data_IF_410714131988
#
_entry.id   IF_410714131988
#
_cell.length_a   1.000
_cell.length_b   1.000
_cell.length_c   1.000
_cell.angle_alpha   90.00
_cell.angle_beta   90.00
_cell.angle_gamma   90.00
#
_symmetry.space_group_name_H-M   'P 1'
#
loop_
_entity.id
_entity.type
_entity.pdbx_description
1 polymer ?
#
# COMPACT_ATOMS: atom_id res chain seq x y z
N UNK A 1 -21.46 1.55 28.03
CA UNK A 1 -20.30 1.39 27.86
C UNK A 1 -20.17 -0.10 28.31
N UNK A 2 -20.20 -0.65 29.29
CA UNK A 2 -19.78 -2.17 29.33
C UNK A 2 -19.98 -2.72 28.38
N UNK A 3 -20.80 -3.09 27.36
CA UNK A 3 -21.30 -4.21 26.41
C UNK A 3 -20.25 -4.51 25.51
N UNK A 4 -19.94 -2.84 24.91
CA UNK A 4 -18.59 -3.13 23.89
C UNK A 4 -17.35 -4.11 23.93
N UNK A 5 -16.90 -4.19 25.20
CA UNK A 5 -15.56 -4.56 25.62
C UNK A 5 -15.90 -5.50 26.14
N UNK A 6 -17.27 -6.70 25.73
CA UNK A 6 -17.49 -7.70 25.99
C UNK A 6 -17.59 -8.48 24.56
N UNK A 7 -17.40 -8.00 23.40
CA UNK A 7 -17.44 -8.03 22.45
C UNK A 7 -16.03 -9.03 21.91
N UNK A 8 -16.15 -10.48 21.74
CA UNK A 8 -15.05 -11.28 21.23
C UNK A 8 -14.63 -11.03 19.58
N UNK A 9 -13.13 -11.19 19.58
CA UNK A 9 -12.86 -10.57 18.49
C UNK A 9 -12.12 -11.71 17.80
N UNK A 10 -12.04 -11.92 16.00
CA UNK A 10 -10.97 -13.40 16.17
C UNK A 10 -10.52 -12.49 14.91
N UNK A 11 -9.16 -12.69 14.63
CA UNK A 11 -8.54 -12.42 13.25
C UNK A 11 -7.62 -13.80 12.57
N UNK A 12 -8.31 -13.69 11.26
CA UNK A 12 -7.63 -14.57 10.70
C UNK A 12 -6.64 -13.81 9.36
N UNK A 13 -5.80 -14.07 9.30
CA UNK A 13 -4.02 -13.70 8.91
C UNK A 13 -3.21 -12.68 9.39
N UNK A 14 -2.72 -13.21 10.31
CA UNK A 14 -1.44 -12.50 11.47
C UNK A 14 -0.53 -12.11 10.62
N UNK A 15 -0.22 -11.30 9.67
CA UNK A 15 1.02 -10.76 8.76
C UNK A 15 1.18 -9.76 9.61
N UNK A 16 1.86 -8.73 8.28
CA UNK A 16 2.45 -7.69 8.95
C UNK A 16 1.15 -6.77 8.75
N UNK A 17 0.30 -6.82 9.03
CA UNK A 17 -1.26 -6.37 8.85
C UNK A 17 -2.00 -6.27 10.15
N UNK A 18 -2.66 -7.75 9.55
CA UNK A 18 -3.14 -8.51 11.37
C UNK A 18 -2.43 -8.59 12.88
N UNK A 19 -1.72 -8.85 12.31
CA UNK A 19 -1.03 -9.03 13.99
C UNK A 19 -0.73 -7.64 14.59
N UNK A 20 -0.52 -6.78 14.26
CA UNK A 20 -0.27 -5.47 14.55
C UNK A 20 -1.69 -4.83 15.15
N UNK A 21 -3.02 -4.95 14.26
CA UNK A 21 -4.18 -4.60 13.86
C UNK A 21 -4.64 -5.28 15.36
N UNK A 22 -4.49 -6.83 15.13
CA UNK A 22 -4.73 -7.28 16.65
C UNK A 22 -4.45 -7.17 17.52
N UNK A 23 -3.41 -6.78 17.81
CA UNK A 23 -2.28 -6.58 19.49
C UNK A 23 -2.90 -5.17 19.69
N UNK A 24 -3.40 -4.36 18.79
CA UNK A 24 -3.85 -2.61 19.13
C UNK A 24 -4.94 -2.63 19.72
N UNK A 25 -5.53 -3.31 18.71
CA UNK A 25 -7.09 -3.72 19.44
C UNK A 25 -7.07 -4.33 21.21
N UNK A 26 -6.34 -5.04 21.31
CA UNK A 26 -6.18 -5.95 22.52
C UNK A 26 -5.44 -4.91 23.48
N UNK A 27 -4.47 -4.08 23.34
CA UNK A 27 -4.18 -3.39 24.15
C UNK A 27 -5.04 -2.37 24.43
N UNK A 28 -6.17 -2.19 23.99
CA UNK A 28 -7.95 -1.38 24.22
C UNK A 28 -8.53 -1.90 24.86
N UNK A 29 -8.10 -3.24 25.76
CA UNK A 29 -8.56 -4.17 26.61
C UNK A 29 -9.67 -5.36 25.98
N UNK A 30 -9.94 -5.17 24.51
CA UNK A 30 -11.04 -6.34 24.03
C UNK A 30 -9.82 -7.63 24.03
N UNK A 31 -11.28 -8.78 24.06
CA UNK A 31 -10.58 -10.19 23.72
C UNK A 31 -10.41 -10.87 22.79
N UNK A 32 -9.19 -10.83 21.99
CA UNK A 32 -8.86 -10.71 20.58
C UNK A 32 -8.07 -12.20 20.41
N UNK A 33 -8.23 -12.97 19.86
CA UNK A 33 -7.90 -14.07 19.14
C UNK A 33 -7.61 -14.31 17.60
N UNK A 34 -6.55 -14.88 17.46
CA UNK A 34 -5.66 -14.99 15.65
C UNK A 34 -5.65 -16.10 15.71
N UNK A 35 -5.57 -16.39 14.45
CA UNK A 35 -5.00 -18.06 13.53
C UNK A 35 -4.20 -17.50 12.20
N UNK A 36 -3.40 -17.81 12.12
CA UNK A 36 -2.96 -18.00 10.83
C UNK A 36 -2.18 -19.37 10.24
N UNK A 37 -2.05 -19.67 8.90
CA UNK A 37 -1.18 -20.84 8.69
C UNK A 37 0.32 -21.02 8.84
N UNK A 38 0.64 -19.64 8.83
CA UNK A 38 1.98 -19.92 9.63
C UNK A 38 1.93 -20.08 10.90
N UNK A 39 2.97 -20.90 12.20
CA UNK A 39 3.01 -20.93 13.30
C UNK A 39 3.28 -18.31 14.00
N UNK A 40 2.45 -18.50 14.73
CA UNK A 40 2.28 -17.57 15.66
C UNK A 40 2.57 -17.49 16.83
N UNK A 41 3.01 -16.88 17.19
CA UNK A 41 3.17 -15.96 18.98
C UNK A 41 2.29 -14.93 19.38
N UNK A 42 2.03 -14.72 20.11
CA UNK A 42 2.02 -13.14 20.81
C UNK A 42 2.02 -12.96 22.21
N UNK A 43 1.88 -12.57 22.90
CA UNK A 43 1.68 -12.17 24.75
C UNK A 43 0.46 -11.36 24.59
N UNK A 44 -0.10 -10.93 23.82
CA UNK A 44 -1.27 -9.89 23.64
C UNK A 44 -2.65 -10.64 23.21
N UNK A 45 -2.85 -11.26 22.57
CA UNK A 45 -3.72 -12.24 22.05
C UNK A 45 -3.48 -13.84 21.95
N UNK A 46 -4.22 -14.15 21.94
CA UNK A 46 -4.57 -15.69 21.75
C UNK A 46 -4.23 -16.30 20.69
N UNK A 47 -3.36 -17.36 20.76
CA UNK A 47 -3.06 -17.86 19.15
C UNK A 47 -3.96 -19.12 19.08
N UNK A 48 -4.92 -19.81 18.18
CA UNK A 48 -5.74 -20.76 17.83
C UNK A 48 -5.31 -21.89 16.98
N UNK A 49 -5.04 -22.52 16.88
CA UNK A 49 -4.26 -23.77 15.99
C UNK A 49 -5.09 -23.84 14.77
N UNK A 50 -6.80 -23.42 14.71
CA UNK A 50 -7.65 -23.90 13.23
C UNK A 50 -8.47 -22.53 13.45
N UNK A 51 -9.08 -22.51 12.32
CA UNK A 51 -9.84 -21.50 11.80
C UNK A 51 -11.21 -21.84 12.43
N UNK A 52 -11.68 -23.31 13.10
CA UNK A 52 -12.95 -23.50 13.48
C UNK A 52 -12.55 -23.37 15.27
N UNK A 53 -11.72 -23.71 16.13
CA UNK A 53 -11.26 -23.14 17.54
C UNK A 53 -11.69 -21.78 17.50
N UNK A 54 -11.05 -20.65 16.22
CA UNK A 54 -10.84 -19.24 16.69
C UNK A 54 -12.63 -19.01 16.40
N UNK A 55 -13.54 -19.23 15.41
CA UNK A 55 -14.69 -18.76 14.96
C UNK A 55 -15.58 -19.40 16.10
N UNK A 56 -15.58 -20.24 17.04
CA UNK A 56 -16.64 -20.66 17.79
C UNK A 56 -17.38 -20.00 18.70
N UNK A 57 -16.40 -19.02 19.27
CA UNK A 57 -16.40 -18.19 20.50
C UNK A 57 -16.07 -16.72 19.87
N UNK A 58 -16.46 -16.27 18.79
CA UNK A 58 -15.85 -14.45 18.52
C UNK A 58 -17.25 -14.16 17.56
N UNK A 59 -17.61 -12.64 18.50
CA UNK A 59 -18.91 -12.32 17.52
C UNK A 59 -18.36 -11.76 16.41
N UNK A 60 -17.64 -11.09 16.12
CA UNK A 60 -16.48 -10.27 14.94
C UNK A 60 -15.67 -10.80 14.53
N UNK A 61 -15.35 -11.15 13.12
CA UNK A 61 -14.02 -12.20 12.63
C UNK A 61 -13.49 -11.42 11.63
N UNK A 62 -12.65 -10.74 11.81
CA UNK A 62 -12.18 -10.28 10.75
C UNK A 62 -11.06 -11.08 9.56
N UNK A 63 -10.83 -10.93 8.34
CA UNK A 63 -10.01 -11.88 7.52
C UNK A 63 -8.97 -10.89 7.03
N UNK A 64 -7.65 -10.96 7.23
CA UNK A 64 -6.74 -10.38 6.81
C UNK A 64 -6.00 -10.93 5.69
N UNK A 65 -6.32 -11.67 5.12
CA UNK A 65 -5.88 -12.86 4.22
C UNK A 65 -5.19 -12.03 2.99
N UNK A 66 -3.85 -12.42 2.37
CA UNK A 66 -3.33 -11.59 0.88
C UNK A 66 -4.30 -12.14 -0.17
N UNK A 67 -4.31 -11.12 -0.65
CA UNK A 67 -4.79 -10.70 -2.20
C UNK A 67 -3.72 -10.67 -3.19
N UNK A 68 -2.59 -11.60 -3.33
CA UNK A 68 -1.38 -11.29 -3.92
C UNK A 68 -1.66 -11.30 -5.49
N UNK A 69 -0.56 -10.77 -6.19
CA UNK A 69 -0.46 -11.39 -7.73
C UNK A 69 0.09 -12.01 -7.87
N UNK A 70 0.47 -12.78 -9.36
CA UNK A 70 1.03 -14.16 -9.20
C UNK A 70 2.77 -13.05 -9.63
N UNK A 71 3.85 -14.17 -9.38
CA UNK A 71 4.88 -14.08 -9.48
C UNK A 71 5.67 -12.93 -10.82
N UNK A 72 6.16 -12.21 -10.55
CA UNK A 72 6.31 -10.67 -11.69
C UNK A 72 6.02 -10.06 -11.86
N UNK A 73 4.49 -10.21 -10.94
CA UNK A 73 3.86 -8.79 -10.52
C UNK A 73 3.96 -7.76 -9.49
N UNK A 74 4.67 -7.55 -9.16
CA UNK A 74 5.10 -7.27 -7.93
C UNK A 74 5.79 -6.07 -7.68
N UNK A 75 5.88 -4.96 -9.23
CA UNK A 75 5.94 -3.85 -9.51
C UNK A 75 7.75 -3.43 -9.25
N UNK A 76 8.45 -4.85 -8.47
CA UNK A 76 10.32 -4.38 -8.72
C UNK A 76 10.89 -4.41 -10.18
N UNK A 77 10.02 -4.80 -11.10
CA UNK A 77 10.95 -5.33 -12.35
C UNK A 77 9.25 -4.55 -13.36
N UNK A 78 9.67 -3.78 -14.71
CA UNK A 78 8.49 -3.56 -15.51
C UNK A 78 7.24 -4.81 -15.48
N UNK A 79 6.52 -3.54 -15.20
CA UNK A 79 5.33 -4.83 -15.65
C UNK A 79 4.27 -4.56 -16.44
N UNK A 80 4.24 -2.79 -17.12
CA UNK A 80 3.40 -2.47 -18.08
C UNK A 80 3.01 -3.31 -19.51
N UNK A 81 3.84 -4.65 -19.38
CA UNK A 81 3.97 -4.80 -21.18
C UNK A 81 3.11 -6.40 -20.66
N UNK A 82 3.08 -6.92 -19.06
CA UNK A 82 2.65 -8.15 -18.99
C UNK A 82 1.33 -7.89 -19.32
N UNK A 83 0.36 -9.38 -19.44
CA UNK A 83 -0.90 -9.46 -19.42
C UNK A 83 -1.83 -9.07 -18.15
N UNK A 84 -2.93 -8.34 -18.45
CA UNK A 84 -3.69 -7.77 -17.65
C UNK A 84 -4.02 -8.92 -16.76
N UNK A 85 -4.54 -8.97 -15.26
CA UNK A 85 -4.95 -9.96 -14.44
C UNK A 85 -5.37 -9.30 -13.36
N UNK A 86 -6.28 -10.30 -12.99
CA UNK A 86 -7.23 -10.15 -11.50
C UNK A 86 -6.34 -10.43 -10.55
N UNK A 87 -6.30 -10.00 -8.93
CA UNK A 87 -5.94 -10.42 -7.92
C UNK A 87 -5.80 -12.27 -7.40
N UNK A 88 -5.25 -12.70 -6.91
CA UNK A 88 -5.82 -14.26 -6.80
C UNK A 88 -6.48 -14.08 -5.26
N UNK A 89 -7.74 -14.95 -4.85
CA UNK A 89 -8.37 -14.55 -4.16
C UNK A 89 -8.57 -16.39 -3.85
N UNK A 90 -7.76 -17.33 -4.26
CA UNK A 90 -7.74 -18.45 -3.41
C UNK A 90 -7.65 -18.78 -2.01
N UNK A 91 -6.59 -17.57 -1.39
CA UNK A 91 -6.70 -17.93 0.18
C UNK A 91 -7.78 -17.34 0.90
N UNK A 92 -8.58 -16.27 0.46
CA UNK A 92 -9.66 -15.64 0.59
C UNK A 92 -10.49 -16.49 0.61
N UNK A 93 -10.86 -17.05 -0.31
CA UNK A 93 -12.32 -17.98 -0.89
C UNK A 93 -11.88 -19.45 0.29
N UNK A 94 -11.06 -19.76 0.61
CA UNK A 94 -10.72 -21.07 1.50
C UNK A 94 -11.09 -20.58 2.64
N UNK A 95 -10.83 -19.69 3.34
CA UNK A 95 -10.69 -19.07 4.94
C UNK A 95 -12.13 -18.66 4.60
N UNK A 96 -12.72 -17.72 3.58
CA UNK A 96 -14.15 -17.57 3.97
C UNK A 96 -15.20 -19.03 3.83
N UNK A 97 -14.96 -19.91 3.35
CA UNK A 97 -15.58 -21.35 3.14
C UNK A 97 -15.38 -21.63 4.44
N UNK A 98 -14.61 -21.71 4.70
CA UNK A 98 -14.00 -22.02 6.64
C UNK A 98 -15.15 -21.14 7.59
N UNK A 99 -14.70 -20.32 7.18
CA UNK A 99 -15.72 -19.63 8.03
C UNK A 99 -17.26 -19.50 8.14
N UNK A 100 -17.64 -19.48 7.16
CA UNK A 100 -19.20 -19.91 6.67
C UNK A 100 -19.74 -21.48 7.07
N UNK A 101 -18.52 -22.25 7.09
CA UNK A 101 -18.97 -23.74 7.49
C UNK A 101 -19.06 -23.50 8.86
N UNK A 102 -18.38 -22.92 9.64
CA UNK A 102 -18.18 -23.02 11.42
C UNK A 102 -18.83 -22.05 12.31
N UNK A 103 -18.85 -20.74 11.37
CA UNK A 103 -19.79 -19.33 12.13
C UNK A 103 -21.22 -19.77 11.70
N UNK A 104 -21.87 -18.95 12.31
CA UNK A 104 -23.01 -19.05 12.80
C UNK A 104 -23.88 -17.66 12.28
N UNK A 105 -25.36 -17.25 11.84
CA UNK A 105 -25.79 -16.25 11.53
C UNK A 105 -25.64 -14.84 12.96
N UNK A 106 -25.94 -14.91 13.65
CA UNK A 106 -25.28 -14.12 15.08
C UNK A 106 -23.74 -13.52 14.63
N UNK A 107 -22.74 -14.24 14.26
CA UNK A 107 -21.52 -13.85 13.94
C UNK A 107 -21.33 -12.73 12.80
N UNK A 108 -20.46 -12.12 13.20
CA UNK A 108 -20.08 -11.34 11.60
C UNK A 108 -19.07 -11.59 10.95
N UNK A 109 -18.71 -11.68 10.35
CA UNK A 109 -17.09 -12.03 9.45
C UNK A 109 -17.49 -10.54 8.44
N UNK A 110 -15.90 -10.17 8.87
CA UNK A 110 -15.53 -8.54 8.31
C UNK A 110 -14.38 -9.38 7.27
N UNK A 111 -14.47 -9.02 6.06
CA UNK A 111 -13.37 -8.85 4.64
C UNK A 111 -12.55 -7.92 4.76
N UNK A 112 -11.17 -7.53 5.35
CA UNK A 112 -10.50 -6.36 5.27
C UNK A 112 -9.37 -6.46 3.81
N UNK A 113 -8.93 -7.48 3.36
CA UNK A 113 -8.53 -8.21 2.21
C UNK A 113 -8.88 -7.17 0.83
N UNK A 114 -7.62 -6.49 0.47
CA UNK A 114 -8.25 -5.29 -1.21
C UNK A 114 -8.70 -6.14 -1.96
N UNK A 115 -9.72 -5.85 -2.67
CA UNK A 115 -10.15 -6.54 -3.79
C UNK A 115 -11.04 -5.76 -5.06
N UNK A 116 -11.22 -6.10 -6.12
CA UNK A 116 -11.16 -4.92 -6.87
C UNK A 116 -13.16 -4.92 -6.88
N UNK A 117 -13.08 -3.93 -7.48
CA UNK A 117 -15.16 -3.41 -7.77
C UNK A 117 -15.81 -4.66 -8.26
N UNK A 118 -16.80 -4.81 -7.29
CA UNK A 118 -18.01 -6.59 -7.55
C UNK A 118 -17.34 -7.52 -7.49
N UNK A 119 -16.07 -8.28 -6.87
CA UNK A 119 -15.66 -9.06 -6.45
C UNK A 119 -16.30 -9.85 -5.34
N UNK A 120 -16.78 -8.59 -4.42
CA UNK A 120 -17.40 -9.90 -3.42
C UNK A 120 -18.88 -10.49 -4.01
N UNK A 121 -19.68 -9.57 -4.69
CA UNK A 121 -20.76 -9.96 -5.06
C UNK A 121 -20.62 -11.28 -6.04
N UNK A 122 -19.57 -11.10 -6.70
CA UNK A 122 -19.14 -12.41 -8.12
C UNK A 122 -18.65 -13.35 -7.19
N UNK A 123 -17.89 -13.01 -6.34
CA UNK A 123 -16.99 -14.36 -5.56
C UNK A 123 -17.25 -15.01 -4.63
N UNK A 124 -17.52 -14.27 -3.65
CA UNK A 124 -17.59 -13.93 -2.28
C UNK A 124 -18.65 -14.40 -1.61
N UNK A 125 -20.37 -13.75 -1.89
CA UNK A 125 -21.61 -13.90 -1.91
C UNK A 125 -22.37 -14.78 -1.65
N UNK A 126 -21.67 -15.68 -2.74
CA UNK A 126 -22.27 -16.75 -3.30
C UNK A 126 -21.83 -18.12 -2.39
N UNK A 127 -21.00 -18.01 -1.47
CA UNK A 127 -20.06 -18.76 -0.73
C UNK A 127 -21.39 -18.46 0.91
N UNK A 128 -21.19 -17.68 0.96
CA UNK A 128 -22.09 -16.80 2.09
C UNK A 128 -23.64 -17.66 2.23
N UNK A 129 -23.66 -18.72 2.93
CA UNK A 129 -25.08 -19.22 3.51
C UNK A 129 -25.32 -19.02 4.77
N UNK A 130 -24.92 -18.97 5.54
CA UNK A 130 -24.36 -19.26 7.24
C UNK A 130 -24.43 -18.12 7.93
N UNK A 131 -23.58 -16.92 7.77
CA UNK A 131 -22.99 -15.89 8.08
C UNK A 131 -23.20 -14.58 7.20
N UNK A 132 -23.25 -13.53 7.51
CA UNK A 132 -23.42 -11.94 6.81
C UNK A 132 -21.59 -12.00 6.42
N UNK A 133 -21.71 -11.51 5.62
CA UNK A 133 -20.16 -10.72 5.30
C UNK A 133 -20.13 -9.35 5.08
N UNK A 134 -19.34 -8.54 5.86
CA UNK A 134 -18.87 -6.77 5.55
C UNK A 134 -18.24 -7.13 5.01
N UNK A 135 -17.62 -6.26 4.20
CA UNK A 135 -16.42 -5.68 3.78
C UNK A 135 -15.44 -3.94 4.40
N UNK A 136 -14.69 -4.30 4.81
CA UNK A 136 -14.23 -3.22 6.07
C UNK A 136 -12.70 -3.34 5.11
N UNK A 137 -11.65 -2.84 4.10
CA UNK A 137 -10.18 -2.36 3.58
C UNK A 137 -10.37 -1.03 4.61
N UNK A 138 -8.97 -1.80 4.79
CA UNK A 138 -7.71 -0.29 5.63
C UNK A 138 -6.87 0.76 4.81
N UNK A 139 -7.07 1.86 5.36
CA UNK A 139 -5.89 2.14 4.75
C UNK A 139 -4.90 2.72 5.49
N UNK A 140 -4.29 1.39 5.83
CA UNK A 140 -2.80 1.63 6.52
C UNK A 140 -1.68 1.54 5.43
N UNK A 141 -0.77 2.12 5.74
CA UNK A 141 0.61 2.14 5.65
C UNK A 141 1.51 1.53 6.28
N UNK A 142 2.19 0.62 5.28
CA UNK A 142 3.31 -0.05 6.27
C UNK A 142 4.23 1.10 7.05
N UNK A 143 4.54 -0.14 8.30
CA UNK A 143 5.54 0.91 9.28
C UNK A 143 4.78 1.44 10.59
N UNK A 144 3.39 1.65 10.33
CA UNK A 144 2.80 2.51 10.43
C UNK A 144 1.17 2.19 11.33
N UNK A 145 1.03 0.65 10.96
CA UNK A 145 0.12 -0.28 10.92
C UNK A 145 -1.10 -0.05 12.30
N UNK A 146 -0.45 -0.11 13.49
CA UNK A 146 -1.04 0.12 15.06
C UNK A 146 -1.68 1.38 15.07
N UNK A 147 -0.77 2.73 14.93
CA UNK A 147 -1.15 4.17 14.80
C UNK A 147 -2.21 4.36 13.71
N UNK A 148 -1.98 3.74 12.03
CA UNK A 148 -2.99 4.09 11.56
C UNK A 148 -4.30 3.13 11.57
N UNK A 149 -4.26 2.16 12.59
CA UNK A 149 -5.69 1.31 13.23
C UNK A 149 -6.23 2.00 13.72
N UNK A 150 -5.66 2.84 15.16
CA UNK A 150 -6.13 3.60 15.95
C UNK A 150 -6.50 5.01 15.68
N UNK A 151 -6.09 5.47 14.87
CA UNK A 151 -6.03 7.07 14.26
C UNK A 151 -6.46 6.56 12.63
N UNK A 152 -7.56 6.02 12.20
CA UNK A 152 -7.53 6.12 10.91
C UNK A 152 -8.21 7.44 10.05
N UNK A 153 -7.61 7.77 8.55
CA UNK A 153 -8.09 8.66 7.72
C UNK A 153 -9.97 8.63 8.21
N UNK A 154 -10.42 7.85 7.99
CA UNK A 154 -11.83 7.23 7.71
C UNK A 154 -11.83 5.48 7.58
N UNK A 155 -13.32 4.79 7.79
CA UNK A 155 -13.00 3.60 8.44
C UNK A 155 -14.59 3.49 7.02
N UNK A 156 -14.43 2.29 6.45
CA UNK A 156 -15.12 1.97 5.38
C UNK A 156 -15.94 0.74 5.36
N UNK A 157 -17.46 1.05 5.33
CA UNK A 157 -18.05 -0.70 5.91
C UNK A 157 -19.26 -0.33 5.01
N UNK A 158 -18.20 -1.37 3.69
CA UNK A 158 -20.03 -2.54 2.84
C UNK A 158 -20.64 -3.64 2.86
N UNK A 159 -21.69 -3.52 2.77
CA UNK A 159 -23.32 -4.19 3.29
C UNK A 159 -23.78 -4.38 1.53
N UNK A 160 -24.34 -5.97 1.38
CA UNK A 160 -24.64 -6.29 0.02
C UNK A 160 -25.78 -5.33 -0.50
N UNK A 161 -26.40 -3.90 0.65
CA UNK A 161 -27.11 -3.12 -0.21
C UNK A 161 -26.89 -1.87 0.49
N UNK A 162 -26.07 -1.18 0.88
CA UNK A 162 -25.19 0.14 1.27
C UNK A 162 -26.57 0.76 2.07
N UNK A 163 -27.42 -0.08 2.69
CA UNK A 163 -27.94 0.33 3.69
C UNK A 163 -27.80 0.12 5.59
N UNK A 164 -26.86 0.94 5.73
CA UNK A 164 -26.79 0.84 7.11
C UNK A 164 -27.44 0.72 8.30
N UNK A 165 -28.53 2.06 8.16
CA UNK A 165 -29.49 2.25 9.32
C UNK A 165 -30.85 0.55 9.63
N UNK A 166 -30.47 -0.28 8.73
CA UNK A 166 -31.27 -1.91 9.12
C UNK A 166 -30.62 -2.69 8.83
N UNK A 167 -28.99 -2.40 8.87
CA UNK A 167 -27.84 -3.92 9.13
C UNK A 167 -27.42 -3.58 10.32
N UNK A 168 -27.86 -4.13 11.18
CA UNK A 168 -27.51 -4.43 12.75
C UNK A 168 -26.11 -4.45 12.75
N UNK A 169 -25.67 -5.39 11.88
CA UNK A 169 -24.36 -5.64 11.90
C UNK A 169 -23.59 -4.62 11.54
N UNK A 170 -23.96 -3.88 10.73
CA UNK A 170 -22.36 -3.15 10.13
C UNK A 170 -22.53 -2.19 11.16
N UNK A 171 -24.07 -1.44 11.85
CA UNK A 171 -24.06 -0.69 13.02
C UNK A 171 -23.12 -1.21 14.13
N UNK A 172 -23.05 -2.56 14.78
CA UNK A 172 -22.05 -3.48 15.37
C UNK A 172 -21.05 -3.10 15.09
N UNK A 173 -20.36 -3.15 13.67
CA UNK A 173 -18.82 -2.43 13.72
C UNK A 173 -18.43 -1.24 13.56
N UNK A 174 -19.85 -0.44 13.27
CA UNK A 174 -19.61 1.12 13.70
C UNK A 174 -19.32 1.27 15.14
N UNK A 175 -19.73 1.00 15.98
CA UNK A 175 -19.79 0.84 17.37
C UNK A 175 -18.35 0.32 18.06
N UNK A 176 -17.90 -0.35 17.58
CA UNK A 176 -16.58 -0.76 17.59
C UNK A 176 -15.80 0.09 17.48
N UNK A 177 -15.42 0.42 16.11
CA UNK A 177 -14.66 1.61 15.86
C UNK A 177 -14.96 3.19 16.30
N UNK A 178 -15.99 3.06 17.30
CA UNK A 178 -15.79 4.00 17.87
C UNK A 178 -15.44 4.42 19.31
N UNK A 179 -15.73 2.93 19.45
CA UNK A 179 -14.99 2.47 21.13
C UNK A 179 -12.94 2.31 20.68
N UNK A 180 -12.83 1.48 19.80
CA UNK A 180 -11.70 1.46 19.44
C UNK A 180 -10.52 2.48 19.06
N UNK A 181 -11.09 3.13 18.04
CA UNK A 181 -9.85 4.76 17.82
C UNK A 181 -10.24 5.68 18.40
N UNK A 182 -8.76 6.46 18.34
CA UNK A 182 -8.70 7.64 19.17
C UNK A 182 -9.00 8.76 18.82
N UNK A 183 -9.47 8.67 17.19
CA UNK A 183 -9.59 9.57 16.16
C UNK A 183 -10.97 10.16 16.27
N UNK A 184 -11.76 9.48 16.61
CA UNK A 184 -13.57 9.60 16.30
C UNK A 184 -13.57 9.64 14.43
N UNK A 185 -12.84 8.96 13.49
CA UNK A 185 -12.49 8.86 12.54
C UNK A 185 -14.54 8.87 11.82
N UNK A 186 -13.81 9.50 10.45
CA UNK A 186 -15.39 9.75 9.72
C UNK A 186 -15.89 8.29 8.94
N UNK A 187 -16.78 7.51 9.24
CA UNK A 187 -17.70 6.55 8.72
C UNK A 187 -18.04 6.52 7.66
N UNK A 188 -17.97 5.67 6.56
CA UNK A 188 -18.34 5.73 5.06
C UNK A 188 -18.69 4.27 4.92
N UNK A 189 -20.24 4.60 4.56
CA UNK A 189 -20.92 3.39 3.91
C UNK A 189 -21.57 3.48 2.86
N UNK A 190 -21.59 2.06 2.54
CA UNK A 190 -21.57 1.72 0.86
C UNK A 190 -22.39 0.51 0.74
N UNK A 191 -23.00 0.48 -0.56
CA UNK A 191 -22.39 -1.43 -1.13
C UNK A 191 -21.40 -1.97 -1.37
N UNK A 192 -20.77 -3.43 -1.20
CA UNK A 192 -20.33 -3.69 -1.27
C UNK A 192 -18.80 -2.95 -2.10
N UNK A 193 -19.58 -2.85 -3.83
CA UNK A 193 -18.74 -2.31 -4.94
C UNK A 193 -18.55 -0.41 -4.63
N UNK A 194 -19.37 -0.02 -3.89
CA UNK A 194 -19.06 1.08 -3.46
C UNK A 194 -17.86 1.13 -2.56
N UNK A 195 -17.59 0.38 -1.61
CA UNK A 195 -16.36 0.67 -1.08
C UNK A 195 -15.40 -0.07 -1.44
N UNK A 196 -15.17 -1.26 -2.41
CA UNK A 196 -14.33 -1.62 -2.89
C UNK A 196 -13.75 -0.80 -3.67
N UNK A 197 -14.47 0.35 -4.36
CA UNK A 197 -14.55 1.36 -5.11
C UNK A 197 -13.53 2.15 -3.99
N UNK A 198 -14.29 2.96 -3.40
CA UNK A 198 -13.20 3.54 -1.98
C UNK A 198 -11.92 2.91 -2.05
N UNK A 199 -11.55 2.29 -1.62
CA UNK A 199 -10.55 1.53 -1.50
C UNK A 199 -9.27 1.37 -2.81
N UNK A 200 -10.02 1.14 -3.74
CA UNK A 200 -8.87 1.34 -4.79
C UNK A 200 -8.80 2.44 -5.32
N UNK A 201 -9.43 2.90 -5.59
CA UNK A 201 -8.83 4.50 -6.18
C UNK A 201 -8.57 5.64 -5.37
N UNK A 202 -8.79 5.21 -4.06
CA UNK A 202 -7.74 5.98 -3.49
C UNK A 202 -6.59 5.73 -3.54
N UNK A 203 -5.67 4.36 -3.39
CA UNK A 203 -4.35 4.60 -3.85
C UNK A 203 -4.19 4.84 -5.07
N UNK A 204 -4.77 4.75 -6.24
CA UNK A 204 -4.68 5.19 -7.38
C UNK A 204 -4.75 6.89 -7.40
N UNK A 205 -5.74 7.55 -6.95
CA UNK A 205 -5.51 8.89 -6.56
C UNK A 205 -4.14 9.55 -6.36
N UNK A 206 -3.78 8.71 -4.68
CA UNK A 206 -2.24 9.01 -4.53
C UNK A 206 -1.02 8.82 -5.77
N UNK A 207 -1.43 7.87 -6.60
CA UNK A 207 -0.53 7.24 -7.74
C UNK A 207 -0.46 8.31 -8.54
N UNK A 208 -1.63 8.63 -8.62
CA UNK A 208 -1.88 10.11 -10.01
C UNK A 208 -1.20 11.03 -9.57
N UNK A 209 -0.96 11.84 -8.34
CA UNK A 209 -0.45 12.59 -7.35
C UNK A 209 1.04 12.16 -7.64
N UNK A 210 1.65 11.59 -7.36
CA UNK A 210 3.47 11.18 -7.27
C UNK A 210 3.69 10.93 -8.73
N UNK A 211 3.42 10.89 -9.98
CA UNK A 211 3.20 10.08 -10.93
C UNK A 211 3.70 12.11 -11.62
N UNK A 212 2.14 12.90 -11.74
CA UNK A 212 2.65 13.82 -11.74
C UNK A 212 3.81 14.90 -11.33
N UNK A 213 3.67 14.72 -9.69
CA UNK A 213 5.08 15.41 -9.36
C UNK A 213 6.63 15.05 -9.57
N UNK A 214 6.47 13.67 -10.22
CA UNK A 214 7.83 12.89 -11.00
C UNK A 214 7.95 13.49 -12.32
N UNK A 215 6.83 13.70 -12.91
CA UNK A 215 6.66 14.00 -13.92
C UNK A 215 7.51 15.81 -14.30
N UNK A 216 6.68 16.68 -13.00
CA UNK A 216 7.73 17.95 -12.86
C UNK A 216 9.15 17.96 -12.53
N UNK A 217 9.50 17.13 -12.15
CA UNK A 217 10.42 16.51 -11.48
C UNK A 217 11.58 16.60 -13.05
N UNK A 218 11.38 15.44 -13.74
CA UNK A 218 11.54 15.23 -15.22
C UNK A 218 12.09 16.55 -16.13
N UNK A 219 11.03 16.88 -16.43
CA UNK A 219 10.96 18.35 -16.83
C UNK A 219 11.63 19.60 -16.56
N UNK A 220 11.50 19.58 -15.02
CA UNK A 220 13.06 20.65 -14.25
C UNK A 220 14.22 20.07 -14.53
N UNK A 221 14.52 18.73 -14.60
CA UNK A 221 16.36 18.26 -14.94
C UNK A 221 16.17 18.39 -16.57
N UNK A 222 15.29 18.46 -17.46
CA UNK A 222 15.54 18.12 -19.02
C UNK A 222 15.70 19.99 -19.33
N UNK A 223 14.69 21.07 -19.09
CA UNK A 223 14.61 22.08 -18.95
C UNK A 223 15.62 23.06 -18.92
N UNK A 224 16.17 22.35 -17.50
CA UNK A 224 17.13 23.43 -16.64
C UNK A 224 16.53 25.07 -16.26
N UNK A 225 17.10 25.85 -15.76
CA UNK A 225 16.57 27.33 -14.93
C UNK A 225 15.18 26.95 -14.16
N UNK A 226 15.03 25.51 -14.12
CA UNK A 226 13.65 25.16 -12.86
C UNK A 226 14.37 24.63 -11.85
N UNK A 227 13.74 24.80 -10.44
CA UNK A 227 13.54 23.86 -9.33
C UNK A 227 11.96 23.30 -8.86
N UNK A 228 12.11 21.92 -9.20
CA UNK A 228 10.83 21.51 -9.07
C UNK A 228 9.81 21.64 -7.48
N UNK A 229 10.77 21.73 -6.57
CA UNK A 229 10.25 21.63 -5.48
C UNK A 229 9.88 23.28 -5.27
N UNK A 230 10.47 24.11 -5.68
CA UNK A 230 9.24 25.75 -5.99
C UNK A 230 8.35 25.54 -6.34
N UNK A 231 8.19 24.90 -7.58
CA UNK A 231 6.96 24.50 -8.16
C UNK A 231 5.64 23.26 -7.69
N UNK A 232 6.49 22.70 -6.63
CA UNK A 232 5.37 21.06 -6.28
C UNK A 232 5.12 21.95 -4.75
N UNK A 233 5.71 23.00 -4.24
CA UNK A 233 5.71 23.33 -3.14
C UNK A 233 4.20 24.62 -3.35
N UNK A 234 4.38 25.48 -4.07
CA UNK A 234 3.92 25.85 -4.59
C UNK A 234 2.05 25.34 -4.80
N UNK A 235 2.00 24.38 -5.80
CA UNK A 235 1.35 23.41 -5.93
C UNK A 235 0.29 22.83 -4.24
N UNK A 236 1.04 22.49 -3.83
CA UNK A 236 0.78 21.66 -2.42
C UNK A 236 0.06 23.26 -1.35
N UNK A 237 0.61 24.30 -1.67
CA UNK A 237 -0.30 25.33 -1.08
C UNK A 237 -1.70 25.54 -1.57
N UNK A 238 -2.13 25.13 -2.93
CA UNK A 238 -3.05 25.24 -3.40
C UNK A 238 -4.60 24.48 -3.23
N UNK A 239 -4.64 24.97 -1.47
CA UNK A 239 -5.51 23.81 -0.58
C UNK A 239 -7.25 24.17 -1.23
N UNK A 240 -7.57 24.80 -2.18
CA UNK A 240 -8.38 25.17 -3.13
C UNK A 240 -9.00 23.85 -4.08
N UNK A 241 -7.72 23.34 -4.84
CA UNK A 241 -8.09 22.71 -5.82
C UNK A 241 -6.90 21.31 -5.48
N UNK A 242 -5.86 21.48 -4.77
CA UNK A 242 -5.38 20.09 -4.12
C UNK A 242 -5.31 19.62 -2.90
N UNK A 243 -6.04 18.76 -2.87
CA UNK A 243 -6.88 18.72 -1.61
C UNK A 243 -6.07 18.55 -0.16
N UNK A 244 -4.72 17.55 -0.17
CA UNK A 244 -3.41 17.27 0.43
C UNK A 244 -2.20 17.68 -0.23
N UNK A 245 -1.50 18.39 0.26
CA UNK A 245 -0.18 18.46 -0.21
C UNK A 245 1.05 16.50 0.27
N UNK A 246 0.39 15.86 1.21
CA UNK A 246 0.85 14.57 0.90
C UNK A 246 1.49 14.52 -0.37
N UNK A 247 1.80 13.47 -0.59
CA UNK A 247 2.75 13.16 -2.23
C UNK A 247 3.06 13.84 -3.39
N UNK A 248 3.38 15.30 -2.64
CA UNK A 248 3.42 16.37 -3.23
C UNK A 248 5.03 16.96 -3.34
N UNK A 249 5.80 15.71 -2.77
CA UNK A 249 7.75 15.93 -3.10
C UNK A 249 7.89 14.89 -4.18
N UNK A 250 8.73 15.41 -5.12
CA UNK A 250 9.56 14.37 -6.05
C UNK A 250 10.50 14.15 -5.82
N UNK A 251 10.77 12.74 -6.08
CA UNK A 251 11.86 12.42 -5.48
C UNK A 251 12.03 10.94 -6.07
N UNK A 252 12.26 9.53 -5.57
CA UNK A 252 12.77 8.25 -5.43
C UNK A 252 11.68 7.56 -4.71
N UNK A 253 10.28 7.70 -5.23
CA UNK A 253 8.85 7.30 -4.73
C UNK A 253 7.97 7.20 -5.27
N UNK A 254 7.35 6.01 -5.67
CA UNK A 254 5.65 5.85 -5.72
C UNK A 254 4.71 5.29 -4.93
N UNK A 255 5.02 5.54 -3.78
CA UNK A 255 3.64 4.86 -2.53
C UNK A 255 3.68 3.52 -2.53
N UNK A 256 5.10 2.51 -2.55
CA UNK A 256 5.75 1.34 -2.69
C UNK A 256 4.44 0.35 -3.06
N UNK A 257 4.81 -0.89 -2.43
CA UNK A 257 3.78 -2.22 -3.25
C UNK A 257 2.09 -2.38 -4.24
N UNK A 258 1.46 -1.06 -2.93
CA UNK A 258 0.46 -1.36 -3.55
C UNK A 258 0.00 -0.26 -4.59
N UNK A 259 0.92 0.59 -5.07
CA UNK A 259 0.60 1.35 -6.25
C UNK A 259 0.80 0.91 -7.96
N UNK A 260 1.62 -0.05 -7.80
CA UNK A 260 1.67 -0.60 -9.09
C UNK A 260 0.51 -1.88 -8.96
N UNK A 261 0.45 -2.36 -7.68
CA UNK A 261 -0.38 -3.88 -7.84
C UNK A 261 -2.15 -3.41 -8.22
N UNK A 262 -2.14 -2.28 -7.61
CA UNK A 262 -3.86 -2.11 -7.70
C UNK A 262 -3.72 -1.11 -9.13
N UNK A 263 -2.98 -0.72 -9.83
CA UNK A 263 -3.18 -0.22 -10.97
C UNK A 263 -2.99 -1.14 -12.32
N UNK A 264 -2.00 -2.19 -12.12
CA UNK A 264 -2.03 -3.06 -12.72
C UNK A 264 -3.82 -4.19 -12.53
N UNK A 265 -3.92 -3.93 -11.53
CA UNK A 265 -5.53 -4.71 -11.01
C UNK A 265 -6.15 -3.61 -12.23
N UNK A 266 -6.12 -2.81 -11.91
CA UNK A 266 -7.50 -2.01 -12.40
C UNK A 266 -7.27 -1.98 -14.32
N UNK A 267 -5.87 -2.41 -14.96
CA UNK A 267 -6.01 -2.31 -16.16
C UNK A 267 -6.94 -3.05 -16.79
N UNK A 268 -7.20 -4.92 -15.70
CA UNK A 268 -7.53 -5.93 -16.10
C UNK A 268 -9.39 -5.28 -15.93
N UNK A 269 -9.63 -4.44 -14.97
CA UNK A 269 -11.12 -4.17 -14.93
C UNK A 269 -11.46 -3.50 -15.69
N UNK A 270 -10.36 -2.19 -16.53
CA UNK A 270 -11.04 -1.73 -17.16
C UNK A 270 -11.45 -2.11 -18.72
N UNK A 271 -10.66 -3.31 -18.78
CA UNK A 271 -10.61 -4.35 -19.78
C UNK A 271 -11.88 -5.33 -19.61
N UNK A 272 -12.29 -5.55 -18.81
CA UNK A 272 -13.25 -6.36 -17.99
C UNK A 272 -14.87 -5.62 -18.47
N UNK A 273 -14.72 -4.55 -18.37
CA UNK A 273 -15.84 -3.16 -18.26
C UNK A 273 -15.96 -2.93 -19.71
N UNK A 274 -14.80 -3.42 -20.44
CA UNK A 274 -15.17 -2.94 -22.04
C UNK A 274 -14.93 -1.07 -21.92
N UNK A 275 -14.28 -0.65 -21.21
CA UNK A 275 -14.14 1.22 -21.28
C UNK A 275 -13.36 1.47 -22.37
N UNK A 276 -12.84 1.01 -23.19
CA UNK A 276 -12.49 1.65 -24.45
C UNK A 276 -11.13 2.45 -24.35
N UNK A 277 -10.61 2.67 -22.99
CA UNK A 277 -9.31 3.32 -22.26
C UNK A 277 -8.77 2.49 -21.57
N UNK A 278 -7.20 2.95 -20.92
CA UNK A 278 -6.83 2.44 -20.15
C UNK A 278 -6.12 3.14 -19.49
N UNK A 279 -6.15 4.61 -18.55
CA UNK A 279 -5.29 5.22 -18.18
C UNK A 279 -4.44 4.88 -17.11
N UNK A 280 -4.57 3.72 -16.17
CA UNK A 280 -3.90 2.90 -15.63
C UNK A 280 -2.72 2.59 -15.99
N UNK A 281 -2.57 1.75 -17.46
CA UNK A 281 -1.26 2.01 -18.06
C UNK A 281 -0.66 2.33 -18.29
N UNK A 282 -1.34 4.22 -18.65
CA UNK A 282 -0.28 5.02 -18.72
C UNK A 282 0.76 5.48 -17.42
N UNK A 283 -0.20 5.17 -16.42
CA UNK A 283 0.57 5.65 -15.10
C UNK A 283 1.11 4.40 -14.86
N UNK A 284 1.64 3.10 -15.10
CA UNK A 284 2.55 2.48 -15.03
C UNK A 284 3.44 2.59 -16.08
N UNK A 285 3.20 3.13 -16.88
CA UNK A 285 4.73 3.10 -17.81
C UNK A 285 4.77 4.31 -17.34
N UNK A 286 4.35 5.83 -16.66
CA UNK A 286 4.97 6.70 -16.83
C UNK A 286 5.99 6.51 -15.76
N UNK A 287 5.42 5.57 -14.86
CA UNK A 287 6.60 4.86 -13.74
C UNK A 287 7.58 4.41 -13.95
N UNK A 288 7.70 3.86 -15.18
CA UNK A 288 8.51 3.02 -15.47
C UNK A 288 9.87 3.90 -16.32
N UNK A 289 8.99 4.82 -17.23
CA UNK A 289 9.77 5.51 -18.42
C UNK A 289 10.34 6.70 -16.81
N UNK A 290 9.92 7.15 -16.06
CA UNK A 290 10.62 8.03 -14.80
C UNK A 290 11.92 7.17 -14.10
N UNK A 291 11.87 5.89 -13.77
CA UNK A 291 13.35 5.50 -13.39
C UNK A 291 13.67 5.15 -14.78
N UNK A 292 13.45 4.65 -15.88
CA UNK A 292 14.29 4.61 -16.62
C UNK A 292 15.44 6.04 -16.94
N UNK A 293 14.64 6.95 -16.75
CA UNK A 293 14.90 8.38 -17.53
C UNK A 293 16.02 8.67 -16.06
N UNK A 294 16.05 8.45 -14.87
CA UNK A 294 16.47 8.65 -13.74
C UNK A 294 18.11 7.66 -13.65
N UNK A 295 17.59 6.38 -13.87
CA UNK A 295 18.99 5.77 -14.43
C UNK A 295 19.66 5.84 -15.32
N UNK A 296 19.40 6.90 -16.54
CA UNK A 296 20.13 7.14 -17.62
C UNK A 296 20.76 8.70 -17.27
N UNK A 297 20.03 9.59 -16.05
CA UNK A 297 20.42 10.57 -15.42
C UNK A 297 21.87 10.26 -14.48
N UNK A 298 21.51 9.07 -13.61
CA UNK A 298 22.94 8.38 -13.20
C UNK A 298 24.14 8.20 -13.63
N UNK A 299 23.73 7.75 -14.79
CA UNK A 299 24.59 7.08 -15.99
C UNK A 299 25.87 8.38 -16.45
N UNK A 300 25.26 8.99 -16.30
CA UNK A 300 26.41 10.31 -16.85
C UNK A 300 27.43 10.73 -15.90
N UNK A 301 26.89 10.25 -14.60
CA UNK A 301 27.82 10.73 -13.53
C UNK A 301 29.37 9.45 -13.24
N UNK A 302 28.53 8.24 -13.97
CA UNK A 302 29.62 7.24 -13.66
C UNK A 302 29.19 5.84 -13.84
N UNK A 303 29.74 4.57 -13.89
CA UNK A 303 28.87 3.11 -14.28
C UNK A 303 28.96 2.64 -12.88
N UNK A 304 29.92 2.65 -11.70
CA UNK A 304 29.56 1.57 -10.74
C UNK A 304 28.89 2.30 -9.92
N UNK A 305 27.67 2.17 -9.42
CA UNK A 305 26.31 2.40 -9.06
C UNK A 305 26.08 1.92 -7.75
N UNK A 306 26.18 2.41 -6.71
CA UNK A 306 25.70 2.24 -5.28
C UNK A 306 23.86 2.91 -4.62
N UNK A 307 23.16 2.18 -4.56
CA UNK A 307 22.01 2.67 -3.94
C UNK A 307 22.20 2.38 -2.33
N UNK A 308 21.61 3.51 -1.56
CA UNK A 308 21.37 3.02 -0.23
C UNK A 308 20.85 2.66 0.39
N UNK A 309 19.70 1.93 -0.09
CA UNK A 309 18.79 1.13 -0.25
C UNK A 309 17.81 0.10 -0.94
N UNK A 310 17.46 -0.76 -0.69
CA UNK A 310 16.57 -1.25 -1.71
C UNK A 310 15.07 -1.41 -1.15
N UNK A 311 15.08 -1.18 -0.03
CA UNK A 311 13.62 -0.35 0.07
C UNK A 311 12.62 0.52 -0.66
N UNK A 312 11.38 0.02 0.11
CA UNK A 312 10.93 1.26 -0.88
C UNK A 312 10.41 2.53 0.42
N UNK A 313 10.74 2.46 1.20
CA UNK A 313 10.45 3.33 2.05
C UNK A 313 11.18 3.18 3.35
N UNK A 314 12.05 4.50 4.35
CA UNK A 314 12.84 3.90 5.06
C UNK A 314 12.56 3.37 6.09
N UNK A 315 13.43 2.89 7.47
CA UNK A 315 13.23 1.68 8.24
C UNK A 315 12.42 0.76 8.17
N UNK A 316 12.33 -0.29 6.78
CA UNK A 316 11.98 -1.51 6.90
C UNK A 316 12.47 -1.87 5.87
N UNK A 317 12.52 -2.83 5.44
CA UNK A 317 13.09 -4.44 4.85
C UNK A 317 12.05 -4.61 3.49
N UNK A 318 10.94 -3.88 2.97
CA UNK A 318 10.12 -4.15 2.36
C UNK A 318 10.85 -3.59 0.69
N UNK A 319 10.75 -4.90 -0.37
CA UNK A 319 10.98 -4.17 -1.57
C UNK A 319 10.16 -4.53 -2.60
N UNK A 320 9.23 -5.01 -2.40
CA UNK A 320 7.91 -4.90 -2.86
C UNK A 320 7.00 -3.24 -3.71
N UNK A 321 7.28 -3.31 -4.86
CA UNK A 321 7.15 -2.00 -5.38
C UNK A 321 8.07 -1.17 -5.13
N UNK A 322 9.23 -1.45 -4.55
CA UNK A 322 10.65 -0.81 -4.97
C UNK A 322 11.29 0.12 -6.05
N UNK A 323 10.95 1.56 -6.21
CA UNK A 323 11.02 2.15 -6.91
C UNK A 323 12.68 2.08 -7.05
N UNK A 324 13.28 2.08 -5.74
CA UNK A 324 14.89 2.04 -6.12
C UNK A 324 15.75 0.76 -7.06
N UNK A 325 15.10 -0.65 -6.89
CA UNK A 325 15.03 -1.79 -7.38
C UNK A 325 14.75 -1.50 -8.83
N UNK A 326 13.36 -0.96 -9.14
CA UNK A 326 13.21 -0.38 -10.74
C UNK A 326 14.21 0.72 -11.33
N UNK A 327 14.63 1.21 -10.64
CA UNK A 327 15.84 2.36 -11.23
C UNK A 327 17.28 1.28 -11.46
N UNK A 328 17.52 0.79 -10.70
CA UNK A 328 18.72 -0.78 -10.39
C UNK A 328 18.43 -1.12 -11.37
N UNK A 329 17.39 -1.70 -11.89
CA UNK A 329 16.61 -2.32 -13.00
C UNK A 329 17.74 -1.86 -14.52
N UNK A 330 17.13 -0.70 -14.64
CA UNK A 330 17.13 0.40 -15.91
C UNK A 330 18.50 0.71 -15.59
N UNK A 331 19.58 0.76 -14.68
CA UNK A 331 20.69 1.00 -14.66
C UNK A 331 21.62 -0.08 -15.00
N UNK A 332 21.15 -1.47 -14.38
CA UNK A 332 21.82 -2.72 -15.30
C UNK A 332 21.19 -2.68 -17.07
N UNK A 333 20.04 -2.33 -17.49
CA UNK A 333 19.72 -2.52 -19.08
C UNK A 333 20.58 -1.56 -19.65
N UNK A 334 20.85 -0.10 -18.91
CA UNK A 334 21.60 0.71 -19.66
C UNK A 334 23.22 0.76 -19.55
N UNK A 335 23.72 -0.91 -18.60
CA UNK A 335 25.45 -0.94 -18.75
C UNK A 335 25.81 -0.87 -17.83
N UNK A 336 25.13 -0.12 -16.65
CA UNK A 336 25.80 -0.33 -15.42
C UNK A 336 26.33 -0.97 -14.27
N UNK A 337 27.03 -0.73 -13.63
CA UNK A 337 26.91 -2.18 -12.91
C UNK A 337 26.45 -1.70 -11.11
N UNK A 338 25.98 -2.27 -10.67
CA UNK A 338 25.39 -2.77 -9.28
C UNK A 338 26.64 -3.06 -8.42
N UNK A 339 27.18 -2.23 -7.65
CA UNK A 339 28.31 -2.39 -6.30
C UNK A 339 27.36 -2.27 -4.95
N UNK A 340 28.54 -3.11 -4.32
CA UNK A 340 27.99 -3.69 -2.74
C UNK A 340 29.49 -3.22 -1.69
N UNK A 341 28.99 -2.68 -0.79
CA UNK A 341 30.36 -2.16 0.01
C UNK A 341 31.63 -1.15 -0.35
N UNK A 342 32.84 -1.54 0.67
CA UNK A 342 34.00 -0.37 0.74
C UNK A 342 34.65 -1.13 -0.65
N UNK A 343 34.63 -2.52 -0.73
CA UNK A 343 35.57 -3.09 -2.06
C UNK A 343 35.63 -2.74 -3.21
N UNK A 344 34.91 -2.10 -3.78
CA UNK A 344 34.35 -1.55 -5.21
C UNK A 344 34.46 -0.65 -5.81
N UNK A 345 35.21 0.48 -6.04
CA UNK A 345 35.37 1.45 -6.73
C UNK A 345 33.86 1.82 -7.25
N UNK A 346 33.44 2.51 -6.39
CA UNK A 346 31.65 3.57 -6.17
C UNK A 346 32.12 5.23 -6.65
N UNK A 347 31.36 5.13 -8.21
CA UNK A 347 31.70 6.30 -8.66
C UNK A 347 30.32 7.20 -8.56
N UNK A 348 29.30 6.55 -7.79
CA UNK A 348 27.99 7.38 -8.22
C UNK A 348 27.53 6.65 -6.55
N UNK A 349 26.88 7.59 -5.50
CA UNK A 349 25.72 6.72 -4.58
C UNK A 349 24.70 7.33 -4.77
N UNK A 350 23.73 6.66 -5.20
CA UNK A 350 22.57 7.10 -4.99
C UNK A 350 21.53 7.15 -3.85
N UNK A 351 21.00 8.47 -3.41
CA UNK A 351 20.31 8.55 -1.86
C UNK A 351 18.63 8.13 -2.08
N UNK A 352 18.54 6.92 -1.70
CA UNK A 352 17.18 6.50 -2.00
C UNK A 352 16.33 7.19 -1.13
N UNK A 353 16.29 6.98 -0.08
CA UNK A 353 15.85 7.89 1.31
C UNK A 353 16.16 8.82 1.41
N UNK A 354 15.26 9.96 1.66
CA UNK A 354 15.37 11.86 2.11
C UNK A 354 16.26 11.47 3.52
N UNK A 355 16.57 10.32 4.20
CA UNK A 355 16.62 10.51 5.24
C UNK A 355 18.03 9.29 5.60
N UNK A 356 18.32 8.84 4.41
CA UNK A 356 19.18 8.24 4.28
C UNK A 356 20.87 9.35 4.59
N UNK A 357 21.50 8.76 5.35
CA UNK A 357 23.09 9.62 5.62
C UNK A 357 24.13 8.68 4.77
N UNK A 358 24.69 9.56 4.04
CA UNK A 358 26.18 8.91 3.40
C UNK A 358 27.06 9.97 3.86
N UNK A 359 28.02 8.68 3.35
CA UNK A 359 29.46 9.04 3.59
C UNK A 359 30.22 9.22 2.32
N UNK A 360 30.64 9.90 1.79
CA UNK A 360 31.55 9.50 0.33
C UNK A 360 32.72 10.44 -0.13
N UNK A 361 33.96 10.14 -0.52
CA UNK A 361 34.69 10.54 -0.80
C UNK A 361 35.00 12.07 -2.07
N UNK A 362 35.55 12.76 -2.24
CA UNK A 362 34.89 14.18 -3.15
C UNK A 362 35.10 13.49 -4.59
N UNK A 363 35.64 12.13 -4.55
CA UNK A 363 35.38 11.39 -6.16
C UNK A 363 34.27 11.13 -6.56
N UNK A 364 33.27 10.49 -5.30
CA UNK A 364 32.23 9.59 -5.58
C UNK A 364 30.94 10.72 -5.54
N UNK A 365 30.25 10.85 -6.64
CA UNK A 365 29.17 11.97 -6.99
C UNK A 365 27.84 11.17 -5.91
N UNK A 366 27.38 11.80 -5.22
CA UNK A 366 26.08 11.79 -4.21
C UNK A 366 25.29 12.20 -5.62
N UNK A 367 24.65 11.46 -6.17
CA UNK A 367 22.98 11.56 -6.97
C UNK A 367 21.65 11.49 -5.55
N UNK A 368 21.35 12.79 -5.80
CA UNK A 368 20.50 13.53 -4.85
C UNK A 368 18.91 13.42 -5.31
N UNK A 369 18.07 12.81 -5.52
CA UNK A 369 16.85 13.05 -5.80
C UNK A 369 15.87 13.55 -4.94
N UNK A 370 16.26 13.77 -3.66
CA UNK A 370 15.34 14.64 -3.01
C UNK A 370 15.79 16.21 -2.79
N UNK A 371 16.60 16.54 -3.28
CA UNK A 371 17.55 17.86 -3.10
C UNK A 371 17.22 18.50 -2.04
N UNK A 372 18.06 17.78 -0.74
CA UNK A 372 17.81 17.73 0.50
C UNK A 372 19.29 17.55 1.18
N UNK A 373 19.85 16.80 0.84
CA UNK A 373 21.80 16.80 1.23
C UNK A 373 21.82 18.06 1.23
N UNK A 374 22.86 18.23 2.25
CA UNK A 374 23.69 19.55 2.07
C UNK A 374 24.81 19.15 1.04
N UNK A 375 24.43 20.61 0.73
CA UNK A 375 25.48 21.36 -0.85
C UNK A 375 26.71 21.21 -0.58
N UNK A 376 27.63 20.51 -1.62
CA UNK A 376 28.93 20.40 -1.84
C UNK A 376 29.53 20.01 -3.39
N UNK A 377 31.04 19.86 -3.60
CA UNK A 377 30.96 20.16 -5.16
C UNK A 377 30.58 18.50 -5.91
N UNK A 378 30.53 17.83 -5.36
CA UNK A 378 30.31 16.32 -5.58
C UNK A 378 28.90 15.64 -5.52
N UNK A 379 27.76 16.31 -5.13
CA UNK A 379 26.42 16.89 -4.92
C UNK A 379 25.75 16.96 -6.05
N UNK A 380 25.10 16.18 -6.56
CA UNK A 380 24.16 16.12 -8.00
C UNK A 380 22.48 16.09 -7.38
N UNK A 381 21.60 17.26 -7.61
CA UNK A 381 20.07 17.32 -7.27
C UNK A 381 19.63 17.10 -8.24
N UNK A 382 19.15 16.02 -8.64
CA UNK A 382 17.99 15.73 -10.06
C UNK A 382 17.07 16.55 -9.44
N UNK A 383 16.40 17.57 -10.58
CA UNK A 383 15.72 18.37 -10.90
C UNK A 383 15.64 19.30 -10.32
N UNK A 384 17.20 19.55 -10.21
CA UNK A 384 17.38 21.61 -9.68
C UNK A 384 18.90 21.51 -10.16
N UNK A 385 18.69 21.83 -11.49
CA UNK A 385 19.46 22.11 -12.50
C UNK A 385 20.05 24.27 -11.97
N UNK A 386 20.68 24.28 -11.18
CA UNK A 386 21.26 25.66 -10.74
C UNK A 386 22.34 25.67 -12.08
#
# INVERSE_FOLDING_TARGET
MTVIYQTKLGFIGLGKLGMPCAEAIADKGFDVAGYDVVHKSSDKITIKETIKELVQDRDIVFVATPTPHEDGYDGRTPTSHLPVKDFNYQAVTKVLTKCNQYMSKDQTLVLISTVLPGTIRREFAPLMTNTKLLYNPYLIAMGTVADDMMNPEMIMIGTKKGIYKTAHKAQQLESFYNTVCDNEPRIEFGTWEEIESMKIFYNTFISNKIALVNMIQDVAHKLGNMNVDRVTQALAKSTQRIISPAYMKAGMGDGGACHPRDNIALRWLAKDLELGYDMFESIMTAREKQAETMAKAILTHGNNIWFSSDSYKPGTDLVDGSYSLLVQHYVKKHGGQLVHGIDNPVEVIVRVHETDQITADDKTTIFDPWRSYPPADNVFYYGANE
#
